data_IF_749607777273
#
_entry.id   IF_749607777273
#
_cell.length_a   1.000
_cell.length_b   1.000
_cell.length_c   1.000
_cell.angle_alpha   90.00
_cell.angle_beta   90.00
_cell.angle_gamma   90.00
#
_symmetry.space_group_name_H-M   'P 1'
#
loop_
_entity.id
_entity.type
_entity.pdbx_description
1 polymer ?
#
# COMPACT_ATOMS: atom_id res chain seq x y z
N UNK A 1 -7.20 -4.22 26.13
CA UNK A 1 -8.03 -4.57 24.93
C UNK A 1 -9.21 -3.89 24.47
N UNK A 2 -9.69 -2.92 25.10
CA UNK A 2 -10.57 -1.93 25.03
C UNK A 2 -12.03 -1.92 23.88
N UNK A 3 -11.15 -1.85 22.50
CA UNK A 3 -11.93 -2.23 21.53
C UNK A 3 -12.38 -3.18 20.88
N UNK A 4 -11.83 -4.36 21.56
CA UNK A 4 -12.68 -5.64 20.62
C UNK A 4 -13.34 -6.51 21.89
N UNK A 5 -14.58 -6.76 21.04
CA UNK A 5 -15.88 -7.07 22.04
C UNK A 5 -15.10 -8.55 22.54
N UNK A 6 -15.56 -9.08 23.89
CA UNK A 6 -15.38 -10.50 23.83
C UNK A 6 -15.84 -12.08 23.06
N UNK A 7 -16.49 -11.72 22.65
CA UNK A 7 -17.18 -12.55 21.45
C UNK A 7 -16.17 -12.28 20.42
N UNK A 8 -15.58 -11.41 19.73
CA UNK A 8 -14.51 -11.69 18.54
C UNK A 8 -12.98 -11.72 19.36
N UNK A 9 -13.05 -11.86 20.45
CA UNK A 9 -11.89 -12.38 21.33
C UNK A 9 -11.72 -13.63 21.20
N UNK A 10 -12.66 -14.19 21.69
CA UNK A 10 -13.12 -15.90 21.80
C UNK A 10 -12.92 -16.46 20.37
N UNK A 11 -13.37 -15.86 19.53
CA UNK A 11 -13.55 -16.23 17.98
C UNK A 11 -12.17 -15.86 17.38
N UNK A 12 -11.59 -15.14 17.44
CA UNK A 12 -10.73 -14.93 16.19
C UNK A 12 -9.16 -14.42 17.14
N UNK A 13 -8.81 -14.97 18.45
CA UNK A 13 -7.88 -14.81 19.03
C UNK A 13 -7.54 -16.07 19.66
N UNK A 14 -6.16 -16.13 19.83
CA UNK A 14 -6.32 -17.36 20.94
C UNK A 14 -4.69 -17.13 22.06
N UNK A 15 -5.49 -16.86 23.27
CA UNK A 15 -4.65 -17.08 24.45
C UNK A 15 -3.38 -17.81 24.49
N UNK A 16 -2.26 -16.98 24.51
CA UNK A 16 -1.20 -17.43 24.60
C UNK A 16 -0.23 -16.64 25.96
N UNK A 17 -0.14 -17.39 27.03
CA UNK A 17 0.40 -16.67 28.59
C UNK A 17 -0.33 -15.50 28.41
N UNK A 18 0.22 -14.34 28.78
CA UNK A 18 -0.50 -12.99 29.24
C UNK A 18 -0.64 -12.06 27.69
N UNK A 19 -0.89 -12.87 26.18
CA UNK A 19 -1.22 -11.92 24.78
C UNK A 19 -2.10 -13.16 24.41
N UNK A 20 -2.62 -12.19 23.36
CA UNK A 20 -3.40 -12.95 22.42
C UNK A 20 -2.79 -12.71 20.94
N UNK A 21 -3.08 -14.42 20.17
CA UNK A 21 -2.70 -14.45 19.17
C UNK A 21 -3.33 -14.56 18.25
N UNK A 22 -3.36 -13.62 17.10
CA UNK A 22 -4.68 -13.66 15.81
C UNK A 22 -4.43 -14.91 15.69
N UNK A 23 -5.55 -15.81 15.09
CA UNK A 23 -6.24 -16.81 14.78
C UNK A 23 -5.32 -17.19 13.15
N UNK A 24 -4.85 -18.28 13.12
CA UNK A 24 -4.19 -18.31 11.25
C UNK A 24 -5.14 -18.28 10.71
N UNK A 25 -6.62 -18.87 10.65
CA UNK A 25 -7.64 -18.28 9.58
C UNK A 25 -7.97 -16.99 9.20
N UNK A 26 -7.66 -16.09 9.58
CA UNK A 26 -7.89 -14.21 10.51
C UNK A 26 -6.65 -14.37 9.20
N UNK A 27 -5.00 -14.65 9.90
CA UNK A 27 -3.77 -14.30 9.06
C UNK A 27 -3.26 -14.69 7.74
N UNK A 28 -3.87 -16.05 7.28
CA UNK A 28 -4.02 -16.47 6.23
C UNK A 28 -4.88 -15.22 5.06
N UNK A 29 -5.82 -14.43 5.22
CA UNK A 29 -6.56 -13.52 4.91
C UNK A 29 -5.83 -12.31 4.40
N UNK A 30 -4.44 -12.36 4.93
CA UNK A 30 -3.71 -11.14 5.31
C UNK A 30 -2.41 -10.95 4.56
N UNK A 31 -2.37 -10.25 2.90
CA UNK A 31 -0.82 -10.19 2.99
C UNK A 31 -0.02 -8.73 3.27
N UNK A 32 1.31 -9.08 4.08
CA UNK A 32 2.05 -8.07 4.40
C UNK A 32 2.95 -8.00 3.00
N UNK A 33 3.21 -6.58 2.77
CA UNK A 33 4.14 -6.66 1.78
C UNK A 33 4.79 -4.75 2.17
N UNK A 34 6.34 -4.65 1.99
CA UNK A 34 6.44 -3.51 2.04
C UNK A 34 6.51 -2.41 0.82
N UNK A 35 5.82 -1.51 0.82
CA UNK A 35 5.13 -0.43 -0.43
C UNK A 35 5.26 0.83 -0.06
N UNK A 36 5.82 1.66 -0.55
CA UNK A 36 5.92 2.90 -0.66
C UNK A 36 5.20 4.02 -1.41
N UNK A 37 3.97 3.90 -1.11
CA UNK A 37 3.06 5.03 -1.76
C UNK A 37 3.16 5.96 -2.89
N UNK A 38 4.44 6.49 -2.64
CA UNK A 38 4.28 7.60 -3.33
C UNK A 38 5.90 7.46 -4.67
N UNK A 39 6.30 5.92 -4.46
CA UNK A 39 7.43 5.72 -5.63
C UNK A 39 6.96 4.33 -6.53
N UNK A 40 6.58 3.36 -5.65
CA UNK A 40 6.12 2.16 -6.07
C UNK A 40 4.66 2.15 -6.88
N UNK A 41 4.67 0.99 -8.29
CA UNK A 41 3.44 1.12 -8.67
C UNK A 41 1.81 0.91 -7.55
N UNK A 42 1.16 1.71 -8.16
CA UNK A 42 -0.19 1.45 -7.27
C UNK A 42 -0.77 -0.27 -8.01
N UNK A 43 -1.13 -0.64 -6.56
CA UNK A 43 -2.04 -1.82 -6.96
C UNK A 43 -3.42 -1.27 -7.63
N UNK A 44 -4.22 -2.14 -8.35
CA UNK A 44 -5.00 -1.79 -9.14
C UNK A 44 -6.24 -3.09 -8.90
N UNK A 45 -7.85 -2.77 -9.57
CA UNK A 45 -8.61 -3.23 -8.81
C UNK A 45 -8.89 -3.19 -7.11
N UNK A 46 -8.73 -2.45 -6.73
CA UNK A 46 -9.20 -2.58 -5.25
C UNK A 46 -10.51 -2.14 -4.85
N UNK A 47 -11.55 -2.95 -4.05
CA UNK A 47 -13.03 -2.27 -3.56
C UNK A 47 -13.26 -1.60 -2.93
N UNK A 48 -11.24 -0.98 -1.98
CA UNK A 48 -11.63 -0.93 -0.69
C UNK A 48 -10.11 -0.26 -0.43
N UNK A 49 -9.50 1.02 0.18
CA UNK A 49 -8.19 1.31 0.31
C UNK A 49 -8.99 2.27 1.81
N UNK A 50 -7.89 1.64 2.78
CA UNK A 50 -8.46 2.62 4.15
C UNK A 50 -6.60 3.09 4.29
N UNK A 51 -6.75 4.39 3.90
CA UNK A 51 -5.41 5.02 4.12
C UNK A 51 -5.70 6.42 5.54
N UNK A 52 -5.75 5.76 6.95
CA UNK A 52 -5.71 6.34 7.78
C UNK A 52 -4.74 6.68 8.62
N UNK A 53 -3.95 8.06 9.66
CA UNK A 53 -2.92 8.74 9.72
C UNK A 53 -2.32 8.92 8.97
N UNK A 54 -1.96 8.29 7.57
CA UNK A 54 -0.67 9.12 6.73
C UNK A 54 -0.36 10.19 6.44
N UNK A 55 -1.24 10.71 5.51
CA UNK A 55 -1.84 12.24 5.08
C UNK A 55 -1.13 13.03 5.40
N UNK A 56 -1.18 13.11 7.00
CA UNK A 56 -1.09 14.12 7.67
C UNK A 56 0.43 14.57 8.02
N UNK A 57 1.03 13.67 7.82
CA UNK A 57 2.59 13.83 7.82
C UNK A 57 3.07 13.77 6.21
N UNK A 58 2.15 14.02 4.74
CA UNK A 58 3.00 14.74 3.75
C UNK A 58 2.53 16.02 3.52
N UNK A 59 3.40 16.35 2.78
CA UNK A 59 3.09 17.84 1.87
C UNK A 59 1.47 18.18 1.10
N UNK A 60 1.50 19.51 0.48
CA UNK A 60 -0.05 19.39 -0.45
C UNK A 60 0.37 18.36 -1.35
N UNK A 61 1.31 18.25 -1.97
CA UNK A 61 1.77 18.05 -3.51
C UNK A 61 2.03 16.51 -2.85
N UNK A 62 2.30 15.76 -2.07
CA UNK A 62 2.08 14.81 -1.58
C UNK A 62 1.19 13.84 -1.54
N UNK A 63 -0.11 14.46 -0.74
CA UNK A 63 -1.08 14.12 -0.15
C UNK A 63 -2.06 14.26 -1.66
N UNK A 64 -1.58 14.67 -3.10
CA UNK A 64 -2.21 14.47 -4.00
C UNK A 64 -2.09 13.98 -4.47
N UNK A 65 -0.48 13.78 -4.78
CA UNK A 65 0.10 12.41 -5.54
C UNK A 65 -1.12 10.69 -4.81
N UNK A 66 -1.26 10.93 -3.63
CA UNK A 66 -1.44 9.62 -3.18
C UNK A 66 -2.77 9.51 -2.97
N UNK A 67 -3.31 10.67 -3.04
CA UNK A 67 -5.33 10.56 -3.23
C UNK A 67 -5.44 10.08 -5.07
N UNK A 68 -4.60 10.63 -5.77
CA UNK A 68 -4.96 10.40 -7.41
C UNK A 68 -4.55 8.98 -7.35
N UNK A 69 -3.07 8.74 -6.83
CA UNK A 69 -2.95 7.19 -6.79
C UNK A 69 -4.15 6.14 -6.19
N UNK A 70 -4.91 6.87 -5.12
CA UNK A 70 -6.02 5.81 -4.91
C UNK A 70 -6.79 5.78 -5.97
N UNK A 71 -7.53 6.87 -6.25
CA UNK A 71 -8.59 6.80 -7.40
C UNK A 71 -8.11 5.61 -8.55
N UNK A 72 -6.99 6.10 -8.69
CA UNK A 72 -6.78 4.50 -9.72
C UNK A 72 -6.71 3.25 -9.41
N UNK A 73 -6.15 2.88 -8.29
CA UNK A 73 -5.92 1.89 -7.71
C UNK A 73 -7.69 1.38 -7.29
N UNK A 74 -8.63 2.35 -7.01
CA UNK A 74 -9.97 1.67 -6.72
C UNK A 74 -10.91 0.96 -8.15
N UNK A 75 -11.47 0.26 -7.70
CA UNK A 75 -12.66 -0.01 -8.69
C UNK A 75 -13.56 1.36 -8.60
N UNK A 76 -14.54 1.27 -10.05
CA UNK A 76 -15.62 2.41 -10.28
C UNK A 76 -16.41 2.64 -9.17
N UNK A 77 -17.00 1.48 -8.12
CA UNK A 77 -17.43 0.91 -7.27
C UNK A 77 -16.79 0.91 -6.09
N UNK A 78 -15.69 1.34 -6.11
CA UNK A 78 -14.77 1.14 -5.09
C UNK A 78 -15.17 2.73 -3.52
N UNK A 79 -14.14 2.40 -2.76
CA UNK A 79 -14.45 3.16 -1.72
C UNK A 79 -12.79 3.77 -1.07
N UNK A 80 -13.20 4.68 -0.85
CA UNK A 80 -11.54 4.97 0.06
C UNK A 80 -12.10 5.63 1.43
N UNK A 81 -11.31 5.24 2.35
CA UNK A 81 -12.06 5.96 3.89
C UNK A 81 -10.35 6.49 4.16
N UNK A 82 -10.86 7.75 5.03
CA UNK A 82 -9.66 8.17 5.59
C UNK A 82 -9.41 8.36 6.72
N UNK A 83 -8.46 9.07 7.91
CA UNK A 83 -8.67 9.44 9.24
C UNK A 83 -9.50 10.71 9.35
N UNK A 84 -9.57 11.10 10.31
CA UNK A 84 -10.71 12.21 11.02
C UNK A 84 -10.58 13.55 10.73
N UNK A 85 -8.79 13.77 10.32
CA UNK A 85 -7.78 14.97 10.35
C UNK A 85 -7.78 14.67 9.18
N UNK A 86 -8.22 14.07 7.78
CA UNK A 86 -7.73 13.76 6.38
C UNK A 86 -8.64 14.24 5.47
N UNK A 87 -7.96 14.27 4.76
CA UNK A 87 -8.85 14.93 3.20
C UNK A 87 -8.63 14.48 1.75
N UNK A 88 -9.68 14.37 0.92
CA UNK A 88 -9.26 14.48 -0.58
C UNK A 88 -8.28 15.77 -0.81
N UNK A 89 -8.65 17.01 -0.25
CA UNK A 89 -8.13 18.08 -0.70
C UNK A 89 -8.68 19.00 -2.24
N UNK A 90 -7.94 18.93 -2.66
CA UNK A 90 -8.01 19.57 -3.89
C UNK A 90 -8.20 18.29 -5.31
N UNK A 91 -7.85 17.00 -4.82
CA UNK A 91 -8.49 16.30 -5.52
C UNK A 91 -10.14 15.89 -5.08
N UNK A 92 -10.99 16.81 -4.49
CA UNK A 92 -12.28 16.42 -4.52
C UNK A 92 -13.08 16.31 -5.85
N UNK A 93 -12.84 16.65 -7.00
CA UNK A 93 -13.07 16.63 -8.17
C UNK A 93 -13.15 14.83 -8.42
N UNK A 94 -12.83 14.04 -7.80
CA UNK A 94 -12.33 12.61 -8.05
C UNK A 94 -13.63 11.89 -7.24
N UNK A 95 -13.55 12.37 -6.14
CA UNK A 95 -14.35 11.25 -5.02
C UNK A 95 -15.54 12.28 -4.84
N UNK A 96 -16.60 11.22 -4.20
CA UNK A 96 -18.23 12.13 -3.61
C UNK A 96 -17.84 11.15 -2.24
N UNK A 97 -17.67 12.43 -1.75
CA UNK A 97 -18.24 12.02 0.22
C UNK A 97 -19.57 11.30 0.30
N UNK A 98 -19.56 10.34 1.21
CA UNK A 98 -20.34 9.42 1.22
C UNK A 98 -21.16 9.76 2.52
N UNK A 99 -19.99 9.59 3.37
CA UNK A 99 -20.03 9.53 5.14
C UNK A 99 -19.52 10.63 5.17
N UNK A 100 -19.12 11.52 5.87
CA UNK A 100 -19.27 13.29 6.66
C UNK A 100 -18.36 12.48 7.72
N UNK A 101 -18.76 11.82 8.82
CA UNK A 101 -18.31 11.61 9.98
C UNK A 101 -17.10 10.31 9.88
N UNK A 102 -17.32 9.42 9.29
CA UNK A 102 -16.29 8.79 8.91
C UNK A 102 -15.42 8.38 7.97
N UNK A 103 -15.60 9.88 7.19
CA UNK A 103 -14.53 9.80 6.19
C UNK A 103 -14.61 9.44 4.98
N UNK A 104 -16.11 8.46 5.16
CA UNK A 104 -15.59 7.47 3.74
C UNK A 104 -15.74 8.23 2.33
N UNK A 105 -15.52 8.30 1.16
CA UNK A 105 -15.91 8.25 -0.29
C UNK A 105 -15.91 7.34 -1.24
N UNK A 106 -16.93 7.55 -2.37
CA UNK A 106 -16.68 6.69 -3.25
C UNK A 106 -16.19 7.46 -4.41
N UNK A 107 -15.38 6.41 -5.00
CA UNK A 107 -14.85 6.80 -6.77
C UNK A 107 -16.01 7.61 -7.13
N UNK A 108 -15.67 8.78 -8.12
CA UNK A 108 -16.09 9.06 -9.15
C UNK A 108 -15.69 8.66 -10.29
N UNK A 109 -16.48 8.36 -11.46
CA UNK A 109 -15.89 7.90 -12.82
C UNK A 109 -15.97 8.88 -13.77
N UNK A 110 -16.47 10.31 -13.38
CA UNK A 110 -16.79 10.99 -14.72
C UNK A 110 -15.37 12.06 -14.64
N UNK A 111 -14.54 11.21 -14.90
CA UNK A 111 -13.04 12.38 -15.20
C UNK A 111 -12.39 11.76 -16.57
N UNK A 112 -12.12 13.11 -17.38
CA UNK A 112 -11.32 12.08 -18.79
C UNK A 112 -10.22 11.66 -17.58
N UNK A 113 -10.07 10.74 -17.35
CA UNK A 113 -8.89 10.43 -16.06
C UNK A 113 -8.19 9.12 -16.15
N UNK A 114 -7.78 9.42 -17.54
CA UNK A 114 -6.45 9.00 -18.05
C UNK A 114 -5.08 9.64 -17.89
N UNK A 115 -5.30 10.01 -16.58
CA UNK A 115 -3.96 10.41 -15.80
C UNK A 115 -3.11 9.65 -16.41
N UNK A 116 -2.02 9.89 -17.53
CA UNK A 116 -1.09 9.65 -17.30
C UNK A 116 -0.08 8.97 -16.28
N UNK A 117 -0.14 7.57 -15.51
CA UNK A 117 0.98 7.72 -14.38
C UNK A 117 1.74 6.99 -15.56
N UNK A 118 3.07 7.87 -15.51
CA UNK A 118 4.54 7.57 -15.95
C UNK A 118 5.25 6.85 -14.63
N UNK A 119 4.98 5.31 -14.96
CA UNK A 119 5.80 4.70 -14.69
C UNK A 119 7.62 5.08 -14.56
N UNK A 120 8.06 5.29 -13.54
CA UNK A 120 9.56 5.36 -13.33
C UNK A 120 9.83 3.83 -13.06
N UNK A 121 10.25 2.91 -13.37
CA UNK A 121 11.17 1.59 -13.38
C UNK A 121 11.96 1.49 -11.84
N UNK A 122 11.77 0.84 -11.03
CA UNK A 122 12.67 0.95 -10.30
C UNK A 122 13.87 0.57 -10.65
N UNK A 123 14.90 1.35 -10.28
CA UNK A 123 15.97 1.08 -10.75
C UNK A 123 16.85 0.36 -9.49
N UNK A 124 16.96 -1.14 -9.32
CA UNK A 124 17.89 -1.85 -8.95
C UNK A 124 19.08 -1.11 -8.62
N UNK A 125 19.00 -0.09 -7.88
CA UNK A 125 20.61 -0.23 -7.36
C UNK A 125 21.66 -1.28 -7.39
N UNK A 126 22.56 -1.09 -8.45
CA UNK A 126 22.95 -2.09 -8.54
C UNK A 126 24.27 -2.80 -7.72
N UNK A 127 24.04 -3.49 -6.95
CA UNK A 127 25.18 -3.58 -5.95
C UNK A 127 26.58 -3.98 -6.45
N UNK A 128 27.27 -2.91 -6.95
CA UNK A 128 28.42 -2.81 -7.10
C UNK A 128 29.51 -3.19 -5.91
N UNK A 129 29.41 -3.91 -5.04
CA UNK A 129 29.90 -4.32 -4.03
C UNK A 129 30.51 -5.71 -4.16
N UNK A 130 32.05 -5.95 -4.86
CA UNK A 130 32.31 -6.95 -5.08
C UNK A 130 33.07 -7.87 -3.66
N UNK A 131 32.23 -8.79 -3.62
CA UNK A 131 32.44 -10.09 -2.90
C UNK A 131 33.45 -10.35 -3.30
N UNK A 132 34.47 -10.16 -2.50
CA UNK A 132 36.30 -10.63 -2.51
C UNK A 132 35.96 -11.91 -1.82
N UNK A 133 36.13 -13.06 -2.51
CA UNK A 133 36.37 -14.45 -1.57
C UNK A 133 37.92 -14.02 -0.97
N UNK A 134 37.83 -15.03 0.25
CA UNK A 134 39.26 -15.66 1.04
C UNK A 134 39.53 -16.53 -0.09
N UNK A 135 40.84 -16.49 -0.55
CA UNK A 135 41.72 -17.57 -1.64
C UNK A 135 41.71 -17.25 -2.72
N UNK A 136 42.83 -16.60 -3.38
CA UNK A 136 43.40 -16.19 -5.18
C UNK A 136 42.67 -17.62 -6.24
N UNK A 137 42.10 -17.59 -6.24
CA UNK A 137 41.57 -18.93 -7.17
C UNK A 137 40.73 -18.04 -8.17
N UNK A 138 41.45 -17.77 -9.45
CA UNK A 138 40.99 -17.36 -10.63
C UNK A 138 40.62 -18.45 -11.58
N UNK A 139 39.14 -18.55 -11.82
CA UNK A 139 38.51 -19.32 -12.97
C UNK A 139 38.94 -18.59 -14.52
N UNK A 140 39.38 -19.27 -15.06
CA UNK A 140 39.70 -19.07 -16.32
C UNK A 140 38.07 -19.33 -17.21
N UNK A 141 37.54 -18.49 -18.08
CA UNK A 141 36.44 -19.13 -18.79
C UNK A 141 37.11 -19.78 -19.58
N UNK A 142 36.23 -21.05 -20.05
CA UNK A 142 36.71 -21.33 -21.47
C UNK A 142 36.25 -20.85 -22.66
N UNK A 143 37.20 -20.84 -23.61
CA UNK A 143 37.56 -20.21 -24.45
C UNK A 143 37.03 -21.15 -25.90
N UNK A 144 36.06 -20.18 -26.72
CA UNK A 144 35.41 -20.66 -27.73
C UNK A 144 36.55 -20.54 -28.99
N UNK A 145 36.45 -22.09 -29.48
CA UNK A 145 37.11 -22.19 -30.41
C UNK A 145 35.90 -22.27 -32.16
N UNK A 146 36.02 -21.82 -33.41
CA UNK A 146 35.37 -21.91 -33.94
C UNK A 146 36.04 -23.84 -35.11
#
# INVERSE_FOLDING_TARGET
MMDVSPWRLQRFFTKVDDHYRINKSVRDLCVFAPHNLLKDPPFSRLDLISCRNLLIYLDSTLQRKAVVTFHYALNPTGYLVLGKSETVGNSAPLFSQLEKNYKVFSRKNDVDSRATFTMTPRQLEGEQGGYQLPGGARIQSPGGGG
#
